data_IF_338744720510
#
_entry.id   IF_338744720510
#
_cell.length_a   1.000
_cell.length_b   1.000
_cell.length_c   1.000
_cell.angle_alpha   90.00
_cell.angle_beta   90.00
_cell.angle_gamma   90.00
#
_symmetry.space_group_name_H-M   'P 1'
#
loop_
_entity.id
_entity.type
_entity.pdbx_description
1 polymer ?
#
# COMPACT_ATOMS: atom_id res chain seq x y z
N UNK A 1 -13.18 7.38 1.52
CA UNK A 1 -12.08 7.98 2.00
C UNK A 1 -10.95 7.62 1.60
N UNK A 2 -9.73 8.46 1.35
CA UNK A 2 -8.65 8.26 1.20
C UNK A 2 -7.75 7.38 1.88
N UNK A 3 -6.48 6.39 1.64
CA UNK A 3 -6.02 5.35 2.16
C UNK A 3 -4.32 6.10 1.99
N UNK A 4 -3.62 6.09 3.10
CA UNK A 4 -2.46 5.86 2.81
C UNK A 4 -1.32 5.13 3.74
N UNK A 5 -0.49 4.81 3.15
CA UNK A 5 0.39 4.07 3.87
C UNK A 5 1.46 5.23 4.83
N UNK A 6 1.34 4.73 5.96
CA UNK A 6 2.46 5.58 7.30
C UNK A 6 3.29 4.55 7.58
N UNK A 7 4.77 5.42 7.74
CA UNK A 7 5.77 4.48 8.97
C UNK A 7 6.13 5.89 9.93
N UNK A 8 5.72 5.17 11.07
CA UNK A 8 6.38 5.83 12.31
C UNK A 8 5.59 7.31 12.33
N UNK A 9 3.98 7.19 12.15
CA UNK A 9 3.27 8.24 12.50
C UNK A 9 3.91 9.56 10.96
N UNK A 10 4.47 9.38 10.00
CA UNK A 10 4.83 9.73 8.73
C UNK A 10 4.61 9.17 7.46
N UNK A 11 3.99 10.17 6.67
CA UNK A 11 3.29 9.26 5.94
C UNK A 11 4.44 9.28 4.55
N UNK A 12 4.41 7.93 4.12
CA UNK A 12 5.11 7.49 3.36
C UNK A 12 4.98 7.39 1.68
N UNK A 13 3.42 6.98 1.55
CA UNK A 13 2.24 7.34 0.14
C UNK A 13 2.11 8.29 0.05
N UNK A 14 1.68 8.04 -1.67
CA UNK A 14 0.66 8.88 -1.92
C UNK A 14 -0.57 8.77 -1.42
N UNK A 15 -1.75 9.51 -1.37
CA UNK A 15 -3.54 8.80 -1.05
C UNK A 15 -3.81 8.42 -2.01
N UNK A 16 -4.36 7.47 -1.76
CA UNK A 16 -5.25 6.17 -2.79
C UNK A 16 -6.64 6.13 -2.50
N UNK A 17 -7.33 6.14 -3.57
CA UNK A 17 -8.75 5.72 -3.41
C UNK A 17 -9.57 4.32 -2.48
N UNK A 18 -8.56 3.65 -2.56
CA UNK A 18 -8.68 2.44 -1.67
C UNK A 18 -7.91 2.49 -0.65
N UNK A 19 -7.93 1.01 0.14
CA UNK A 19 -6.87 0.57 1.17
C UNK A 19 -6.28 -1.02 -0.16
N UNK A 20 -7.27 -1.33 -0.29
CA UNK A 20 -6.45 -2.26 -1.68
C UNK A 20 -5.57 -2.07 -2.13
N UNK A 21 -6.07 -0.87 -2.54
CA UNK A 21 -4.57 0.01 -3.76
C UNK A 21 -3.52 0.08 -2.72
N UNK A 22 -3.57 0.81 -1.42
CA UNK A 22 -2.35 0.68 -0.68
C UNK A 22 -1.56 -0.71 -0.19
N UNK A 23 -2.36 -1.30 0.05
CA UNK A 23 -2.20 -2.76 0.04
C UNK A 23 -1.09 -3.74 -0.90
N UNK A 24 -1.69 -3.63 -2.33
CA UNK A 24 -0.71 -4.00 -3.30
C UNK A 24 0.60 -3.26 -2.95
N UNK A 25 0.89 -1.99 -3.77
CA UNK A 25 1.83 -1.25 -3.33
C UNK A 25 2.49 -1.37 -2.08
N UNK A 26 2.19 -1.97 -1.29
CA UNK A 26 3.08 -2.41 0.30
C UNK A 26 3.39 -3.88 0.07
N UNK A 27 2.55 -4.46 -0.67
CA UNK A 27 2.94 -5.81 -1.30
C UNK A 27 4.04 -6.33 -2.05
N UNK A 28 4.19 -5.18 -2.91
CA UNK A 28 4.94 -5.07 -4.01
C UNK A 28 6.35 -3.81 -4.20
N UNK A 29 6.52 -3.49 -2.88
CA UNK A 29 7.38 -2.52 -2.37
C UNK A 29 7.92 -3.62 -1.22
N UNK A 30 7.26 -4.73 -1.19
CA UNK A 30 7.64 -6.24 0.19
C UNK A 30 7.51 -5.56 1.36
N UNK A 31 6.78 -4.78 2.02
CA UNK A 31 6.36 -4.13 3.05
C UNK A 31 5.45 -5.39 3.97
N UNK A 32 4.84 -6.00 2.87
CA UNK A 32 3.89 -7.25 3.91
C UNK A 32 4.41 -8.04 4.25
N UNK A 33 4.72 -8.40 5.15
CA UNK A 33 4.91 -9.75 6.09
C UNK A 33 3.55 -10.42 6.81
N UNK A 34 3.79 -11.69 5.83
CA UNK A 34 3.04 -13.00 5.81
C UNK A 34 3.24 -13.25 7.87
N UNK A 35 1.81 -12.92 8.61
CA UNK A 35 2.13 -13.46 9.91
C UNK A 35 1.28 -14.55 9.90
N UNK A 36 2.11 -15.62 10.46
CA UNK A 36 1.65 -16.93 10.85
C UNK A 36 0.23 -16.90 12.28
N UNK A 37 -1.12 -16.70 12.04
CA UNK A 37 -1.85 -16.67 13.05
C UNK A 37 -1.66 -17.33 14.14
N UNK A 38 -0.37 -17.25 15.19
CA UNK A 38 -0.80 -17.72 16.80
C UNK A 38 -2.17 -17.82 16.94
N UNK A 39 -2.76 -19.54 17.18
CA UNK A 39 -3.60 -19.77 17.80
C UNK A 39 -5.13 -19.13 16.99
N UNK A 40 -6.23 -19.78 16.77
CA UNK A 40 -7.31 -20.07 16.90
C UNK A 40 -8.04 -18.88 15.81
N UNK A 41 -7.37 -19.05 14.71
CA UNK A 41 -8.07 -17.96 13.21
C UNK A 41 -7.49 -18.47 12.08
N UNK A 42 -8.19 -19.64 10.97
CA UNK A 42 -7.15 -20.40 10.10
C UNK A 42 -6.89 -19.33 8.71
N UNK A 43 -6.94 -18.53 8.48
CA UNK A 43 -6.74 -17.27 7.67
C UNK A 43 -4.86 -16.68 8.34
N UNK A 44 -3.79 -16.98 7.31
CA UNK A 44 -2.92 -15.92 7.45
C UNK A 44 -3.09 -14.52 6.83
N UNK A 45 -2.98 -13.64 8.10
CA UNK A 45 -2.93 -12.47 8.13
C UNK A 45 -1.95 -11.58 7.43
N UNK A 46 -1.78 -11.57 6.25
CA UNK A 46 -0.77 -10.43 5.94
C UNK A 46 -0.96 -9.35 6.45
N UNK A 47 0.16 -8.74 7.33
CA UNK A 47 0.25 -7.84 8.03
C UNK A 47 1.37 -6.58 7.21
N UNK A 48 1.09 -5.37 7.40
CA UNK A 48 1.69 -4.45 7.31
C UNK A 48 3.11 -5.04 8.53
N UNK A 49 4.95 -5.10 7.86
CA UNK A 49 6.01 -4.60 8.98
C UNK A 49 4.97 -4.09 9.94
N UNK A 50 6.05 -3.99 11.45
CA UNK A 50 5.13 -3.42 12.77
C UNK A 50 5.48 -2.14 12.20
N UNK A 51 6.46 -1.33 11.54
CA UNK A 51 6.32 -0.11 11.46
C UNK A 51 5.21 0.75 10.46
N UNK A 52 5.11 -0.10 9.72
CA UNK A 52 3.86 0.34 8.18
C UNK A 52 2.57 0.36 8.88
N UNK A 53 1.51 1.19 8.63
CA UNK A 53 0.36 1.17 8.69
C UNK A 53 -0.40 1.87 7.58
N UNK A 54 -1.33 1.19 7.02
CA UNK A 54 -2.68 2.22 6.22
C UNK A 54 -3.58 2.41 7.04
N UNK A 55 -3.50 3.98 6.81
CA UNK A 55 -4.38 4.70 7.71
C UNK A 55 -5.40 5.56 6.55
N UNK A 56 -6.58 5.59 7.00
CA UNK A 56 -7.20 6.74 6.06
C UNK A 56 -7.08 7.97 6.24
N UNK A 57 -6.84 8.44 5.25
CA UNK A 57 -5.89 9.98 5.18
C UNK A 57 -6.80 10.79 4.57
N UNK A 58 -6.92 12.16 4.71
CA UNK A 58 -7.14 13.51 3.75
C UNK A 58 -6.18 13.52 2.23
N UNK A 59 -7.02 13.66 1.47
CA UNK A 59 -5.55 14.16 0.28
C UNK A 59 -5.53 15.37 0.89
N UNK A 60 -4.19 15.29 0.35
CA UNK A 60 -3.55 16.69 0.69
C UNK A 60 -4.40 17.79 -0.11
N UNK A 61 -4.60 18.82 -0.20
CA UNK A 61 -4.87 19.66 -1.17
C UNK A 61 -3.90 20.02 -2.61
N UNK A 62 -4.57 19.36 -3.68
CA UNK A 62 -3.77 19.28 -4.90
C UNK A 62 -3.27 17.72 -5.33
N UNK A 63 -3.49 16.79 -4.10
CA UNK A 63 -3.34 15.36 -4.21
C UNK A 63 -5.16 14.92 -4.96
N UNK A 64 -4.93 14.28 -6.37
CA UNK A 64 -5.87 13.33 -6.46
C UNK A 64 -5.90 11.92 -6.18
N UNK A 65 -6.48 11.45 -5.47
CA UNK A 65 -6.39 9.81 -5.32
C UNK A 65 -6.80 8.94 -6.59
N UNK A 66 -7.69 9.26 -7.29
CA UNK A 66 -7.48 8.86 -8.47
C UNK A 66 -6.53 8.97 -9.43
N UNK A 67 -5.79 10.24 -9.30
CA UNK A 67 -4.68 10.43 -10.30
C UNK A 67 -3.38 9.42 -9.84
N UNK A 68 -3.15 9.56 -8.81
CA UNK A 68 -2.15 8.63 -7.88
C UNK A 68 -2.63 7.39 -8.41
N UNK A 69 -3.28 6.32 -8.15
CA UNK A 69 -3.81 5.13 -8.60
C UNK A 69 -3.53 4.86 -9.86
N UNK A 70 -3.90 5.94 -11.17
CA UNK A 70 -3.06 5.70 -12.60
C UNK A 70 -1.69 5.83 -12.80
N UNK A 71 -1.23 6.25 -11.70
CA UNK A 71 0.33 6.67 -11.59
C UNK A 71 1.06 5.82 -11.09
N UNK A 72 0.55 5.32 -10.29
CA UNK A 72 1.11 4.02 -9.63
C UNK A 72 0.92 2.86 -10.45
N UNK A 73 0.00 2.62 -11.63
CA UNK A 73 -0.41 1.30 -12.25
C UNK A 73 0.44 1.53 -13.29
N UNK A 74 1.03 2.83 -13.69
CA UNK A 74 1.61 3.34 -14.71
C UNK A 74 3.02 2.61 -14.31
N UNK A 75 3.58 2.72 -13.36
CA UNK A 75 4.85 3.08 -12.55
C UNK A 75 5.05 0.91 -12.85
N UNK A 76 4.45 0.83 -12.01
CA UNK A 76 3.82 -0.94 -11.76
C UNK A 76 4.69 -1.66 -13.28
N UNK A 77 3.29 -0.88 -14.28
CA UNK A 77 3.46 -1.66 -15.80
C UNK A 77 5.05 -1.17 -16.33
N UNK A 78 5.64 -0.28 -16.40
CA UNK A 78 6.89 -0.14 -16.66
C UNK A 78 7.80 -0.49 -15.66
N UNK A 79 7.54 -0.86 -14.60
CA UNK A 79 8.41 -1.69 -13.93
C UNK A 79 8.52 -3.61 -14.38
N UNK A 80 7.09 -3.93 -14.91
CA UNK A 80 7.01 -5.19 -14.76
C UNK A 80 7.66 -5.59 -16.70
N UNK A 81 7.64 -4.18 -17.31
CA UNK A 81 8.05 -4.26 -18.70
C UNK A 81 9.77 -4.20 -18.62
N UNK A 82 10.48 -3.68 -17.46
CA UNK A 82 12.24 -3.50 -17.12
C UNK A 82 12.30 -4.89 -16.43
N UNK A 83 11.40 -5.88 -15.77
CA UNK A 83 12.23 -6.99 -14.91
C UNK A 83 11.71 -8.31 -16.30
N UNK A 84 10.97 -8.24 -17.50
CA UNK A 84 11.10 -9.02 -18.32
C UNK A 84 12.18 -9.12 -19.50
N UNK A 85 13.17 -8.95 -19.42
CA UNK A 85 14.60 -8.75 -19.97
C UNK A 85 15.68 -8.80 -19.70
#
# INVERSE_FOLDING_TARGET
MPYALFCDDAKLSKSYPTEADVWKLATESGLVTDVEAKNSKPTPRRVLDNDYEIRPCQAEPGECPEKNERDAQAEKDFQLALKGR
#
